data_IF_009437412423
#
_entry.id   IF_009437412423
#
_cell.length_a   1.000
_cell.length_b   1.000
_cell.length_c   1.000
_cell.angle_alpha   90.00
_cell.angle_beta   90.00
_cell.angle_gamma   90.00
#
_symmetry.space_group_name_H-M   'P 1'
#
loop_
_entity.id
_entity.type
_entity.pdbx_description
1 polymer ?
#
# COMPACT_ATOMS: atom_id res chain seq x y z
N UNK A 1 -6.68 -16.73 3.77
CA UNK A 1 -7.02 -15.54 3.06
C UNK A 1 -6.30 -15.63 1.73
N UNK A 2 -6.84 -15.36 0.48
CA UNK A 2 -6.28 -15.19 -0.67
C UNK A 2 -5.81 -13.87 -1.10
N UNK A 3 -4.61 -13.81 -1.39
CA UNK A 3 -3.67 -12.98 -2.26
C UNK A 3 -4.75 -11.95 -2.57
N UNK A 4 -5.26 -12.61 -3.00
CA UNK A 4 -6.38 -10.90 -3.74
C UNK A 4 -7.42 -10.84 -2.61
N UNK A 5 -7.62 -11.35 -1.78
CA UNK A 5 -7.92 -10.22 -0.02
C UNK A 5 -6.88 -9.36 0.24
N UNK A 6 -5.53 -9.87 0.39
CA UNK A 6 -4.22 -8.89 0.93
C UNK A 6 -4.30 -7.98 0.41
N UNK A 7 -4.05 -8.06 -1.25
CA UNK A 7 -4.06 -6.91 -2.25
C UNK A 7 -5.08 -5.81 -2.01
N UNK A 8 -6.36 -6.11 -1.43
CA UNK A 8 -7.47 -5.31 -1.60
C UNK A 8 -7.34 -4.78 0.10
N UNK A 9 -6.90 -5.12 0.99
CA UNK A 9 -6.70 -4.16 2.28
C UNK A 9 -5.50 -3.31 2.33
N UNK A 10 -3.89 -4.19 1.22
CA UNK A 10 -3.02 -3.32 0.82
C UNK A 10 -4.10 -2.07 0.30
N UNK A 11 -4.46 -2.24 -0.65
CA UNK A 11 -5.23 -1.13 -1.88
C UNK A 11 -6.01 -0.20 -0.71
N UNK A 12 -6.79 -0.62 0.50
CA UNK A 12 -7.44 0.22 0.92
C UNK A 12 -6.62 0.96 2.19
N UNK A 13 -5.51 0.57 2.77
CA UNK A 13 -4.86 0.91 3.23
C UNK A 13 -4.12 2.17 2.70
N UNK A 14 -3.30 2.01 1.43
CA UNK A 14 -2.67 2.83 0.61
C UNK A 14 -3.34 4.20 0.40
N UNK A 15 -5.16 3.86 0.31
CA UNK A 15 -5.46 5.31 0.03
C UNK A 15 -5.81 5.49 1.05
N UNK A 16 -5.73 5.11 2.46
CA UNK A 16 -6.43 5.84 3.54
C UNK A 16 -5.04 6.72 3.85
N UNK A 17 -3.79 5.85 4.22
CA UNK A 17 -2.43 6.40 4.55
C UNK A 17 -2.22 7.79 3.48
N UNK A 18 -2.76 7.71 1.99
CA UNK A 18 -2.81 9.22 1.30
C UNK A 18 -3.39 10.08 1.90
N UNK A 19 -4.36 9.68 2.13
CA UNK A 19 -5.55 10.97 2.62
C UNK A 19 -4.75 11.54 4.32
N UNK A 20 -4.33 10.45 5.03
CA UNK A 20 -3.80 11.03 6.67
C UNK A 20 -2.36 11.72 5.77
N UNK A 21 -1.71 11.81 4.81
CA UNK A 21 -0.86 12.48 4.19
C UNK A 21 -1.06 13.93 3.81
N UNK A 22 -2.22 14.15 2.66
CA UNK A 22 -2.81 15.58 1.97
C UNK A 22 -3.06 15.95 3.89
N UNK A 23 -3.64 15.07 4.86
CA UNK A 23 -4.30 16.22 6.02
C UNK A 23 -2.84 16.35 6.52
N UNK A 24 -1.52 15.60 6.82
CA UNK A 24 -0.12 16.02 7.67
C UNK A 24 0.29 17.09 6.91
N UNK A 25 0.43 17.40 5.32
CA UNK A 25 1.19 18.37 4.66
C UNK A 25 -0.05 19.19 4.86
N UNK A 26 -1.36 19.37 5.03
CA UNK A 26 -2.02 20.45 5.48
C UNK A 26 -1.45 21.53 6.69
N UNK A 27 -1.51 20.08 7.87
CA UNK A 27 -0.49 20.83 9.09
C UNK A 27 0.84 21.00 9.81
N UNK A 28 1.58 21.29 8.37
CA UNK A 28 2.58 21.34 8.02
C UNK A 28 3.85 20.65 8.94
N UNK A 29 3.28 19.16 8.86
CA UNK A 29 3.63 18.15 9.64
C UNK A 29 4.70 17.28 8.70
N UNK A 30 5.74 16.85 9.46
CA UNK A 30 6.34 15.58 8.48
C UNK A 30 6.13 14.52 7.96
N UNK A 31 5.58 14.96 6.80
CA UNK A 31 5.01 13.63 5.75
C UNK A 31 6.23 12.62 5.91
N UNK A 32 7.71 12.25 5.58
CA UNK A 32 8.83 11.49 5.29
C UNK A 32 8.07 9.77 6.07
N UNK A 33 7.86 10.06 7.21
CA UNK A 33 7.05 8.66 7.27
C UNK A 33 6.08 8.06 7.05
N UNK A 34 4.92 8.77 6.30
CA UNK A 34 4.02 8.43 5.62
C UNK A 34 4.24 7.95 4.38
N UNK A 35 4.96 8.69 3.81
CA UNK A 35 5.24 8.43 2.29
C UNK A 35 6.50 7.09 2.58
N UNK A 36 7.39 6.87 3.11
CA UNK A 36 7.67 5.41 3.65
C UNK A 36 7.43 4.61 3.62
N UNK A 37 5.99 4.65 4.43
CA UNK A 37 4.96 3.76 4.82
C UNK A 37 4.13 3.19 3.68
N UNK A 38 3.76 4.86 2.41
CA UNK A 38 3.12 4.57 1.04
C UNK A 38 4.04 3.81 -0.22
N UNK A 39 5.22 3.50 0.22
CA UNK A 39 6.41 3.00 -0.24
C UNK A 39 6.08 1.82 -0.08
N UNK A 40 6.74 1.10 1.46
CA UNK A 40 6.60 -0.34 1.54
C UNK A 40 5.00 -0.78 1.11
N UNK A 41 4.18 -0.46 1.30
CA UNK A 41 2.99 -1.00 0.57
C UNK A 41 2.72 -1.18 -0.41
N UNK A 42 3.48 -0.09 -1.22
CA UNK A 42 3.77 -0.20 -2.98
C UNK A 42 4.23 -1.47 -3.01
N UNK A 43 5.30 -1.63 -3.03
CA UNK A 43 6.58 -2.61 -2.61
C UNK A 43 5.47 -4.26 -2.83
N UNK A 44 4.93 -3.91 -1.29
CA UNK A 44 4.02 -5.31 -0.63
C UNK A 44 3.18 -5.71 -2.19
N UNK A 45 2.09 -4.74 -2.39
CA UNK A 45 1.45 -4.79 -3.50
C UNK A 45 1.54 -5.05 -4.74
N UNK A 46 2.95 -5.01 -5.06
CA UNK A 46 3.75 -5.59 -6.22
C UNK A 46 4.07 -6.86 -6.10
N UNK A 47 4.80 -7.20 -5.11
CA UNK A 47 4.97 -8.77 -4.83
C UNK A 47 3.67 -9.19 -4.05
N UNK A 48 2.77 -9.18 -3.74
CA UNK A 48 1.41 -10.32 -3.23
C UNK A 48 0.83 -10.04 -5.30
N UNK A 49 1.46 -9.30 -5.91
CA UNK A 49 0.58 -9.38 -7.38
C UNK A 49 1.45 -10.32 -8.30
N UNK A 50 2.93 -10.20 -8.01
CA UNK A 50 3.50 -11.15 -9.00
C UNK A 50 3.58 -12.58 -8.36
N UNK A 51 3.36 -12.33 -6.78
CA UNK A 51 3.08 -14.01 -6.03
C UNK A 51 1.57 -14.86 -7.04
N UNK A 52 0.68 -13.61 -7.23
CA UNK A 52 -0.83 -14.48 -7.77
C UNK A 52 -0.63 -14.48 -9.01
N UNK A 53 0.16 -13.92 -9.88
CA UNK A 53 0.75 -13.83 -11.71
C UNK A 53 1.03 -15.49 -10.82
N UNK A 54 2.31 -15.77 -10.47
CA UNK A 54 3.02 -16.87 -10.03
C UNK A 54 2.33 -18.24 -10.10
N UNK A 55 1.19 -18.21 -9.43
CA UNK A 55 0.61 -18.60 -8.63
C UNK A 55 -0.82 -19.02 -9.74
N UNK A 56 -1.08 -18.48 -10.73
CA UNK A 56 -2.40 -18.70 -11.45
C UNK A 56 -1.31 -18.97 -12.86
N UNK A 57 0.25 -19.45 -13.27
CA UNK A 57 0.63 -19.43 -14.68
C UNK A 57 1.33 -20.96 -14.04
N UNK A 58 0.94 -21.68 -13.22
CA UNK A 58 1.17 -23.27 -12.59
C UNK A 58 -0.13 -23.57 -12.35
#
# INVERSE_FOLDING_TARGET
>A
MDLNDKLAELKHDYVRLQGDLEKRESVSQSVDPLIRQLEQIEQEMAEVRSEIRQKENK
#
